data_IF_766381455558
#
_entry.id   IF_766381455558
#
_cell.length_a   1.000
_cell.length_b   1.000
_cell.length_c   1.000
_cell.angle_alpha   90.00
_cell.angle_beta   90.00
_cell.angle_gamma   90.00
#
_symmetry.space_group_name_H-M   'P 1'
#
loop_
_entity.id
_entity.type
_entity.pdbx_description
1 polymer ?
#
# COMPACT_ATOMS: atom_id res chain seq x y z
N UNK A 1 -0.87 -5.46 6.89
CA UNK A 1 -2.49 -5.03 6.80
C UNK A 1 -1.94 -4.05 5.70
N UNK A 2 -3.17 -3.71 4.22
CA UNK A 2 -3.06 -2.44 3.03
C UNK A 2 -2.92 -1.58 3.97
N UNK A 3 -2.58 -0.32 3.46
CA UNK A 3 -2.40 1.00 4.25
C UNK A 3 -3.46 1.42 3.58
N UNK A 4 -3.86 2.20 4.68
CA UNK A 4 -4.95 3.45 4.56
C UNK A 4 -4.81 4.66 3.65
N UNK A 5 -5.84 4.41 3.01
CA UNK A 5 -5.48 5.86 1.94
C UNK A 5 -6.13 7.63 2.69
N UNK A 6 -5.15 8.36 2.21
CA UNK A 6 -5.35 9.44 3.13
C UNK A 6 -6.55 10.08 3.16
N UNK A 7 -7.15 10.94 3.74
CA UNK A 7 -8.82 11.60 4.00
C UNK A 7 -8.45 12.91 3.15
N UNK A 8 -9.33 13.73 2.77
CA UNK A 8 -9.50 14.44 1.86
C UNK A 8 -8.92 16.00 2.28
N UNK A 9 -8.90 16.47 3.58
CA UNK A 9 -7.86 17.53 4.10
C UNK A 9 -6.99 17.16 4.69
N UNK A 10 -6.17 16.05 4.23
CA UNK A 10 -4.62 15.44 4.50
C UNK A 10 -3.61 15.98 3.81
N UNK A 11 -3.82 15.84 1.82
CA UNK A 11 -3.46 16.49 1.57
C UNK A 11 -3.66 17.95 0.99
N UNK A 12 -2.80 18.56 1.37
CA UNK A 12 -2.31 20.13 1.52
C UNK A 12 -2.68 20.83 -0.29
N UNK A 13 -3.09 19.97 -1.32
CA UNK A 13 -3.25 20.41 -2.64
C UNK A 13 -2.28 21.75 -3.12
N UNK A 14 -1.11 21.95 -2.49
CA UNK A 14 -0.59 23.35 -2.27
C UNK A 14 0.81 22.87 -3.18
N UNK A 15 1.14 21.84 -4.14
CA UNK A 15 2.41 21.24 -4.36
C UNK A 15 3.64 20.65 -3.65
N UNK A 16 3.11 19.87 -2.26
CA UNK A 16 3.58 19.41 -1.61
C UNK A 16 5.03 18.15 -1.75
N UNK A 17 5.60 18.42 -3.24
CA UNK A 17 6.46 17.81 -3.95
C UNK A 17 6.52 15.87 -3.08
N UNK A 18 7.14 15.59 -2.51
CA UNK A 18 8.20 14.07 -2.04
C UNK A 18 7.41 14.10 -0.35
N UNK A 19 6.77 15.48 -0.07
CA UNK A 19 6.07 15.10 1.20
C UNK A 19 4.47 15.20 0.87
N UNK A 20 4.48 14.89 -0.07
CA UNK A 20 2.70 14.72 -0.48
C UNK A 20 2.06 13.30 -0.02
N UNK A 21 1.00 13.24 0.78
CA UNK A 21 0.64 12.28 1.68
C UNK A 21 -0.18 11.28 0.32
N UNK A 22 -0.03 11.93 -0.98
CA UNK A 22 -0.37 10.80 -1.42
C UNK A 22 0.71 9.65 -2.58
N UNK A 23 1.67 10.73 -2.57
CA UNK A 23 3.17 10.12 -2.80
C UNK A 23 3.60 8.85 -1.75
N UNK A 24 3.56 8.83 -0.55
CA UNK A 24 3.82 8.00 0.66
C UNK A 24 2.49 7.23 0.51
N UNK A 25 1.57 7.23 0.25
CA UNK A 25 0.39 6.41 0.12
C UNK A 25 0.57 5.17 -0.45
N UNK A 26 1.04 5.69 -2.32
CA UNK A 26 1.04 5.04 -3.31
C UNK A 26 2.69 4.44 -3.02
N UNK A 27 3.44 4.54 -2.76
CA UNK A 27 5.04 4.06 -2.40
C UNK A 27 4.57 2.75 -1.31
N UNK A 28 3.89 2.95 -0.19
CA UNK A 28 3.36 2.16 0.56
C UNK A 28 3.16 1.23 0.08
N UNK A 29 1.49 1.85 -0.74
CA UNK A 29 0.90 0.88 -1.09
C UNK A 29 1.78 -0.26 -2.13
N UNK A 30 2.56 0.39 -3.16
CA UNK A 30 3.58 -0.66 -3.78
C UNK A 30 4.57 -1.69 -3.31
N UNK A 31 5.06 -1.05 -1.78
CA UNK A 31 5.29 -2.30 -0.94
C UNK A 31 4.70 -3.51 -0.58
N UNK A 32 3.20 -2.91 -0.09
CA UNK A 32 2.39 -3.85 0.53
C UNK A 32 1.91 -4.79 -0.84
N UNK A 33 1.80 -3.96 -1.85
CA UNK A 33 1.83 -5.16 -3.06
C UNK A 33 2.42 -6.13 -3.02
N UNK A 34 4.02 -5.87 -3.49
CA UNK A 34 4.91 -6.74 -3.34
C UNK A 34 4.88 -7.97 -2.07
N UNK A 35 4.93 -7.53 -1.06
CA UNK A 35 4.96 -8.32 -0.20
C UNK A 35 3.31 -8.96 -0.04
N UNK A 36 2.66 -8.88 -0.36
CA UNK A 36 1.26 -9.61 -0.22
C UNK A 36 1.79 -10.66 -1.74
N UNK A 37 2.29 -10.10 -2.95
CA UNK A 37 2.43 -11.63 -3.73
C UNK A 37 3.56 -12.26 -3.46
N UNK A 38 3.98 -11.98 -2.78
CA UNK A 38 5.19 -12.94 -2.32
C UNK A 38 4.62 -14.15 -1.15
N UNK A 39 4.51 -13.22 -0.22
CA UNK A 39 2.76 -14.02 0.70
C UNK A 39 1.88 -15.18 0.01
N UNK A 40 1.25 -14.16 -1.03
CA UNK A 40 0.54 -15.47 -2.37
C UNK A 40 1.08 -17.02 -2.44
N UNK A 41 2.22 -16.52 -3.35
CA UNK A 41 3.22 -17.46 -3.84
C UNK A 41 3.32 -18.43 -3.05
N UNK A 42 3.72 -18.05 -1.24
CA UNK A 42 4.30 -19.07 -0.35
C UNK A 42 3.18 -19.84 -0.55
N UNK A 43 1.88 -18.86 -0.36
CA UNK A 43 0.32 -19.39 0.37
C UNK A 43 -0.34 -20.33 -1.04
N UNK A 44 -0.23 -20.29 -2.03
CA UNK A 44 -0.64 -20.96 -2.99
C UNK A 44 -0.17 -22.49 -3.18
N UNK A 45 1.29 -22.29 -2.66
CA UNK A 45 1.56 -24.02 -2.14
C UNK A 45 1.03 -24.57 -0.85
N UNK A 46 0.46 -23.92 -0.27
CA UNK A 46 -0.38 -24.98 0.45
C UNK A 46 -1.99 -24.39 0.07
N UNK A 47 -2.48 -25.69 -0.12
CA UNK A 47 -3.61 -25.63 0.16
C UNK A 47 -4.55 -25.08 1.10
N UNK A 48 -5.11 -23.70 1.00
CA UNK A 48 -5.32 -23.25 2.39
C UNK A 48 -6.77 -24.11 2.75
N UNK A 49 -6.37 -24.71 3.64
CA UNK A 49 -7.59 -25.41 4.18
C UNK A 49 -7.83 -24.80 5.26
N UNK A 50 -9.30 -24.09 5.62
CA UNK A 50 -10.45 -23.76 6.06
C UNK A 50 -10.76 -24.51 7.41
#
# INVERSE_FOLDING_TARGET
>A
MPPEPPLEGECCESGCGEACVWEQYNEARAEYARALSEWQVRHAREPAEK
#
